data_IF_730161791376
#
_entry.id   IF_730161791376
#
_cell.length_a   1.000
_cell.length_b   1.000
_cell.length_c   1.000
_cell.angle_alpha   90.00
_cell.angle_beta   90.00
_cell.angle_gamma   90.00
#
_symmetry.space_group_name_H-M   'P 1'
#
loop_
_entity.id
_entity.type
_entity.pdbx_description
1 polymer ?
#
# COMPACT_ATOMS: atom_id res chain seq x y z
N UNK A 1 14.09 8.55 14.05
CA UNK A 1 15.34 9.21 13.93
C UNK A 1 15.92 9.75 12.44
N UNK A 2 15.88 8.64 11.41
CA UNK A 2 16.73 9.45 10.45
C UNK A 2 15.69 9.94 9.52
N UNK A 3 14.39 10.28 9.70
CA UNK A 3 13.46 11.15 9.01
C UNK A 3 14.03 12.57 9.72
N UNK A 4 13.74 12.86 10.89
CA UNK A 4 14.07 14.33 11.28
C UNK A 4 15.44 14.79 10.77
N UNK A 5 16.43 13.98 11.37
CA UNK A 5 17.68 14.00 10.71
C UNK A 5 18.23 14.65 8.93
N UNK A 6 17.73 13.98 8.58
CA UNK A 6 17.30 14.08 6.54
C UNK A 6 17.00 15.14 6.25
N UNK A 7 15.26 15.38 6.96
CA UNK A 7 14.91 16.59 6.91
C UNK A 7 15.23 17.75 7.30
N UNK A 8 16.31 18.05 8.58
CA UNK A 8 16.98 19.13 8.36
C UNK A 8 17.84 19.22 7.95
N UNK A 9 18.90 18.27 7.15
CA UNK A 9 20.05 18.10 6.68
C UNK A 9 19.72 18.99 5.23
N UNK A 10 18.47 18.10 4.50
CA UNK A 10 18.11 18.51 3.52
C UNK A 10 17.83 19.42 3.08
N UNK A 11 17.36 20.12 4.30
CA UNK A 11 16.68 21.73 4.09
C UNK A 11 17.59 22.95 3.87
N UNK A 12 19.26 22.33 4.60
CA UNK A 12 19.87 23.50 4.52
C UNK A 12 20.80 23.47 3.51
N UNK A 13 21.13 21.94 2.26
CA UNK A 13 21.25 22.30 1.34
C UNK A 13 20.58 22.50 0.06
N UNK A 14 19.65 22.46 0.25
CA UNK A 14 18.35 22.91 -0.49
C UNK A 14 18.39 24.99 -0.70
N UNK A 15 18.91 25.45 0.57
CA UNK A 15 18.82 26.48 0.33
C UNK A 15 20.25 27.16 -0.37
N UNK A 16 21.17 26.26 -0.12
CA UNK A 16 22.72 26.10 -1.17
C UNK A 16 22.23 26.16 -2.50
N UNK A 17 21.12 25.75 -3.04
CA UNK A 17 20.63 25.51 -4.55
C UNK A 17 20.02 26.23 -5.41
N UNK A 18 19.63 26.17 -6.55
CA UNK A 18 19.28 26.89 -7.38
C UNK A 18 17.68 26.71 -6.94
N UNK A 19 16.60 27.95 -7.51
CA UNK A 19 15.47 28.02 -6.72
C UNK A 19 14.76 27.08 -7.94
N UNK A 20 14.11 26.08 -6.97
CA UNK A 20 13.14 25.26 -7.94
C UNK A 20 11.52 26.20 -8.75
N UNK A 21 11.28 25.16 -9.63
CA UNK A 21 9.74 26.07 -10.12
C UNK A 21 8.79 25.48 -9.42
N UNK A 22 8.63 24.08 -8.89
CA UNK A 22 8.01 23.40 -8.16
C UNK A 22 9.11 22.56 -6.94
N UNK A 23 7.97 22.72 -5.96
CA UNK A 23 8.40 21.52 -4.72
C UNK A 23 7.09 20.25 -4.62
N UNK A 24 7.82 18.95 -5.12
CA UNK A 24 6.95 17.73 -5.25
C UNK A 24 7.24 17.00 -4.00
N UNK A 25 6.37 16.65 -3.13
CA UNK A 25 6.04 16.56 -2.30
C UNK A 25 5.86 15.02 -2.47
N UNK A 26 6.27 13.44 -1.99
CA UNK A 26 5.49 12.43 -1.76
C UNK A 26 5.43 12.33 -0.38
N UNK A 27 4.14 12.01 0.22
CA UNK A 27 3.88 11.46 1.66
C UNK A 27 3.93 10.05 1.94
N UNK A 28 5.04 9.78 2.25
CA UNK A 28 5.48 8.98 3.10
C UNK A 28 5.32 9.32 4.74
N UNK A 29 5.87 10.36 5.12
CA UNK A 29 6.35 11.09 6.29
C UNK A 29 5.37 12.54 6.56
N UNK A 30 4.34 12.89 7.06
CA UNK A 30 4.07 14.29 7.47
C UNK A 30 5.06 15.33 7.76
N UNK A 31 6.37 14.95 8.29
CA UNK A 31 6.75 15.81 9.27
C UNK A 31 7.65 16.82 8.11
N UNK A 32 7.83 16.23 6.46
CA UNK A 32 8.74 17.09 5.69
C UNK A 32 7.81 18.29 5.14
N UNK A 33 6.64 18.29 5.63
CA UNK A 33 5.61 19.39 4.72
C UNK A 33 6.15 20.81 5.37
N UNK A 34 7.12 21.03 6.83
CA UNK A 34 7.23 21.91 7.34
C UNK A 34 8.19 22.80 6.60
N UNK A 35 9.34 22.39 7.05
CA UNK A 35 10.58 22.75 6.12
C UNK A 35 10.25 23.06 4.63
N UNK A 36 9.33 22.02 4.01
CA UNK A 36 9.30 22.11 2.78
C UNK A 36 8.03 23.47 2.60
N UNK A 37 7.07 23.67 3.27
CA UNK A 37 6.54 25.20 3.05
C UNK A 37 7.38 26.28 3.59
N UNK A 38 8.06 26.16 4.49
CA UNK A 38 9.39 27.19 4.56
C UNK A 38 9.69 27.64 3.45
N UNK A 39 10.21 26.81 2.41
CA UNK A 39 11.58 26.82 1.64
C UNK A 39 10.18 27.31 0.10
N UNK A 40 8.76 26.85 0.18
CA UNK A 40 7.81 27.28 -1.01
C UNK A 40 7.54 28.87 -0.47
N UNK A 41 7.50 29.45 0.56
CA UNK A 41 7.38 30.99 0.94
C UNK A 41 8.48 31.89 0.79
N UNK A 42 9.86 31.18 1.02
CA UNK A 42 11.01 31.83 1.00
C UNK A 42 11.08 31.75 -0.56
N UNK A 43 10.81 30.62 -1.41
CA UNK A 43 11.24 30.97 -2.76
C UNK A 43 9.90 30.98 -3.62
N UNK A 44 9.10 31.42 -3.40
CA UNK A 44 7.50 31.76 -3.85
C UNK A 44 7.04 30.85 -4.94
N UNK A 45 7.22 29.82 -4.25
CA UNK A 45 7.28 28.29 -5.21
C UNK A 45 6.22 27.23 -5.02
N UNK A 46 5.27 27.14 -6.04
CA UNK A 46 4.09 26.24 -5.10
C UNK A 46 4.24 24.70 -4.80
N UNK A 47 4.10 24.28 -4.01
CA UNK A 47 3.97 22.67 -3.38
C UNK A 47 2.60 21.88 -4.69
N UNK A 48 3.27 20.54 -4.72
CA UNK A 48 2.72 19.59 -4.95
C UNK A 48 2.65 18.57 -4.41
N UNK A 49 1.56 17.65 -3.20
CA UNK A 49 1.36 17.17 -2.40
C UNK A 49 1.16 15.61 -3.60
N UNK A 50 1.74 14.63 -3.42
CA UNK A 50 1.50 13.02 -4.00
C UNK A 50 1.08 12.20 -2.53
N UNK A 51 0.01 12.06 -2.24
CA UNK A 51 -0.75 11.51 -1.01
C UNK A 51 -0.71 10.19 -1.56
N UNK A 52 0.26 8.97 -0.95
CA UNK A 52 0.03 8.02 -1.57
C UNK A 52 -0.13 6.81 -0.08
N UNK A 53 -0.52 7.66 1.26
CA UNK A 53 -1.09 6.88 2.43
C UNK A 53 -1.89 7.85 3.25
N UNK A 54 -3.00 7.93 3.54
CA UNK A 54 -3.53 8.46 4.65
C UNK A 54 -3.39 8.23 6.43
N UNK A 55 -1.88 8.72 6.77
CA UNK A 55 -1.30 7.83 7.98
C UNK A 55 -1.78 8.22 8.99
N UNK A 56 -2.69 9.14 9.76
CA UNK A 56 -3.14 9.86 10.60
C UNK A 56 -4.50 8.81 11.29
N UNK A 57 -5.47 8.92 10.06
CA UNK A 57 -6.46 8.21 10.44
C UNK A 57 -6.43 6.72 10.75
N UNK A 58 -5.31 6.23 9.67
CA UNK A 58 -5.20 4.77 9.51
C UNK A 58 -4.49 3.94 11.14
N UNK A 59 -3.48 4.80 11.49
CA UNK A 59 -2.39 4.25 12.75
C UNK A 59 -3.38 4.86 14.20
N UNK A 60 -4.49 5.61 13.92
CA UNK A 60 -5.00 6.35 14.78
C UNK A 60 -6.34 4.68 15.28
N UNK A 61 -6.83 4.55 14.09
CA UNK A 61 -8.05 3.55 13.72
C UNK A 61 -7.16 2.06 14.02
N UNK A 62 -6.22 1.62 14.21
CA UNK A 62 -5.32 0.07 14.93
C UNK A 62 -5.05 0.48 15.85
N UNK A 63 -5.32 1.72 16.69
CA UNK A 63 -4.10 1.85 17.72
C UNK A 63 -2.88 1.53 17.91
N UNK A 64 -2.14 1.95 16.76
CA UNK A 64 -0.96 2.24 16.68
C UNK A 64 0.20 4.07 17.18
N UNK A 65 -1.31 4.78 17.60
CA UNK A 65 -1.12 6.30 18.40
C UNK A 65 -2.32 5.99 19.35
N UNK A 66 -1.85 6.39 20.53
CA UNK A 66 -2.54 6.48 21.81
C UNK A 66 -2.29 7.64 22.19
N UNK A 67 -1.24 8.37 22.12
CA UNK A 67 -1.28 9.24 22.52
C UNK A 67 -1.82 10.59 22.41
N UNK A 68 -2.80 11.10 22.92
CA UNK A 68 -4.02 12.25 22.73
C UNK A 68 -2.85 13.33 21.80
N UNK A 69 -1.69 14.11 22.69
CA UNK A 69 -1.34 14.89 21.93
C UNK A 69 -0.72 14.92 20.63
N UNK A 70 -0.24 13.14 20.36
CA UNK A 70 0.45 12.82 19.25
C UNK A 70 -0.59 12.86 18.13
N UNK A 71 -1.60 12.38 18.50
CA UNK A 71 -2.69 12.59 17.50
C UNK A 71 -3.03 14.07 17.03
N UNK A 72 -2.89 15.04 18.24
CA UNK A 72 -3.01 16.31 17.60
C UNK A 72 -2.01 16.71 16.77
N UNK A 73 -0.96 16.69 16.91
CA UNK A 73 0.00 16.94 16.61
C UNK A 73 0.35 16.80 15.04
N UNK A 74 0.04 15.13 14.89
CA UNK A 74 -0.33 14.90 13.15
C UNK A 74 -1.46 14.90 12.24
N UNK A 75 -2.63 15.25 13.18
CA UNK A 75 -3.89 15.76 12.39
C UNK A 75 -3.78 17.25 12.06
N UNK A 76 -2.58 17.91 13.30
CA UNK A 76 -2.34 19.55 12.77
C UNK A 76 -1.56 19.50 11.44
N UNK A 77 -0.32 18.83 11.56
CA UNK A 77 0.73 18.50 10.43
C UNK A 77 -0.41 18.17 8.90
N UNK A 78 -0.88 17.23 9.39
CA UNK A 78 -1.99 16.92 7.89
C UNK A 78 -2.82 17.95 7.14
N UNK A 79 -3.53 18.85 7.73
CA UNK A 79 -4.45 20.06 7.48
C UNK A 79 -3.50 20.86 7.56
N UNK A 80 -2.63 21.02 8.14
CA UNK A 80 -0.83 22.26 7.71
C UNK A 80 -0.47 21.75 5.98
N UNK A 81 -0.34 20.54 5.95
CA UNK A 81 0.23 19.93 4.36
C UNK A 81 -0.92 20.62 3.41
N UNK A 82 -2.19 20.40 3.54
CA UNK A 82 -3.31 20.44 2.98
C UNK A 82 -3.57 21.25 2.29
N UNK A 83 -3.72 22.70 3.63
CA UNK A 83 -2.99 24.02 3.70
C UNK A 83 -2.51 24.57 2.43
N UNK A 84 -1.02 24.11 2.47
CA UNK A 84 0.23 24.57 1.95
C UNK A 84 0.16 23.83 0.73
N UNK A 85 -0.32 22.88 0.32
CA UNK A 85 -0.44 22.41 -1.33
C UNK A 85 -1.17 23.14 -2.09
N UNK A 86 -0.75 23.61 -3.34
CA UNK A 86 -1.31 23.84 -4.38
C UNK A 86 -2.20 22.78 -5.28
N UNK A 87 -1.31 21.83 -5.07
CA UNK A 87 -2.29 20.38 -5.49
C UNK A 87 -1.91 19.20 -4.39
N UNK A 88 -2.86 18.37 -4.90
CA UNK A 88 -2.73 17.08 -4.21
C UNK A 88 -3.21 16.49 -5.31
N UNK A 89 -2.59 15.18 -5.46
CA UNK A 89 -2.35 13.95 -6.04
C UNK A 89 -3.14 13.02 -5.37
N UNK A 90 -4.10 12.16 -5.56
CA UNK A 90 -4.34 11.26 -5.18
C UNK A 90 -4.61 9.79 -5.66
N UNK A 91 -4.66 8.25 -4.89
CA UNK A 91 -4.61 7.13 -5.84
C UNK A 91 -5.68 6.62 -5.76
N UNK A 92 -7.17 7.15 -5.65
CA UNK A 92 -8.20 6.83 -5.29
C UNK A 92 -9.14 7.72 -5.31
N UNK A 93 -10.64 7.10 -5.35
CA UNK A 93 -11.83 8.20 -4.97
C UNK A 93 -11.81 7.95 -3.47
N UNK A 94 -11.81 7.19 -2.83
CA UNK A 94 -11.68 6.93 -1.43
C UNK A 94 -11.00 7.83 -0.56
N UNK A 95 -9.69 8.04 -1.48
CA UNK A 95 -9.14 9.17 -0.71
C UNK A 95 -9.41 10.99 -1.20
N UNK A 96 -10.05 10.99 -2.26
CA UNK A 96 -10.89 11.89 -2.50
C UNK A 96 -11.66 12.28 -1.91
N UNK A 97 -12.84 11.70 -1.18
CA UNK A 97 -13.35 11.59 -0.20
C UNK A 97 -13.37 12.03 0.97
N UNK A 98 -11.94 11.06 1.50
CA UNK A 98 -11.50 11.45 2.86
C UNK A 98 -10.94 13.25 3.10
N UNK A 99 -10.00 14.00 1.60
CA UNK A 99 -10.10 15.07 1.63
C UNK A 99 -11.02 16.08 1.44
N UNK A 100 -12.37 15.87 0.61
CA UNK A 100 -13.44 16.78 0.88
C UNK A 100 -13.71 16.75 2.22
N UNK A 101 -14.31 15.74 3.19
CA UNK A 101 -14.60 15.40 4.51
C UNK A 101 -13.60 16.31 5.43
N UNK A 102 -12.53 16.34 5.39
CA UNK A 102 -11.26 17.38 6.01
C UNK A 102 -11.17 18.75 5.45
N UNK A 103 -12.60 18.95 4.93
CA UNK A 103 -12.48 20.57 3.87
C UNK A 103 -11.59 21.09 3.03
N UNK A 104 -10.86 20.23 2.14
CA UNK A 104 -9.86 20.48 1.56
C UNK A 104 -10.57 20.96 0.70
N UNK A 105 -10.13 22.18 -0.72
CA UNK A 105 -10.85 22.59 -1.63
C UNK A 105 -10.69 21.40 -2.93
N UNK A 106 -12.26 20.83 -3.30
CA UNK A 106 -11.81 20.20 -4.18
C UNK A 106 -10.95 20.64 -5.48
N UNK A 107 -11.07 21.54 -6.12
CA UNK A 107 -10.02 22.18 -7.09
C UNK A 107 -8.46 21.94 -6.84
N UNK A 108 -7.80 21.56 -5.47
CA UNK A 108 -6.63 21.32 -5.07
C UNK A 108 -6.05 19.57 -5.46
N UNK A 109 -7.42 19.03 -5.07
CA UNK A 109 -7.33 17.53 -5.67
C UNK A 109 -7.53 17.02 -7.24
N UNK A 110 -6.36 16.51 -7.41
CA UNK A 110 -6.43 15.41 -8.96
C UNK A 110 -6.54 13.95 -8.49
N UNK A 111 -7.01 13.38 -8.84
CA UNK A 111 -7.11 11.69 -9.36
C UNK A 111 -5.76 11.27 -9.49
N UNK A 112 -5.20 10.33 -9.22
CA UNK A 112 -4.04 10.18 -9.85
C UNK A 112 -3.83 8.78 -10.01
N UNK A 113 -4.41 7.25 -10.56
CA UNK A 113 -4.22 6.17 -10.04
C UNK A 113 -3.01 5.76 -10.25
N UNK A 114 -2.31 4.72 -9.17
CA UNK A 114 -1.27 4.38 -9.69
C UNK A 114 -1.28 3.17 -10.60
N UNK A 115 -0.48 3.56 -11.79
CA UNK A 115 -0.51 2.70 -12.74
C UNK A 115 0.11 0.96 -12.46
N UNK A 116 0.04 0.28 -13.83
CA UNK A 116 0.75 -1.02 -13.91
C UNK A 116 1.09 -1.05 -15.22
N UNK A 117 2.73 -1.61 -15.51
CA UNK A 117 3.40 -1.98 -16.89
C UNK A 117 2.61 -2.91 -17.17
N UNK A 118 1.67 -2.56 -18.30
CA UNK A 118 0.70 -3.55 -19.11
C UNK A 118 1.52 -4.42 -20.60
N UNK A 119 2.46 -4.27 -20.77
CA UNK A 119 3.56 -5.10 -21.25
C UNK A 119 4.05 -5.91 -20.67
N UNK A 120 4.27 -6.21 -19.42
CA UNK A 120 4.39 -6.53 -18.49
C UNK A 120 3.60 -7.57 -17.31
N UNK A 121 2.45 -6.87 -17.18
CA UNK A 121 1.36 -7.31 -16.22
C UNK A 121 0.25 -7.41 -17.44
N UNK A 122 -0.22 -8.78 -17.67
CA UNK A 122 -1.21 -9.00 -18.82
C UNK A 122 -1.69 -10.19 -18.26
N UNK A 123 -3.15 -10.72 -19.10
CA UNK A 123 -3.40 -11.95 -18.58
C UNK A 123 -2.43 -12.87 -19.87
N UNK A 124 -2.29 -13.80 -19.35
CA UNK A 124 -1.73 -15.29 -19.91
C UNK A 124 -2.39 -16.37 -19.98
N UNK A 125 -2.56 -17.20 -20.69
CA UNK A 125 -2.96 -18.69 -20.95
C UNK A 125 -2.64 -19.76 -19.22
N UNK A 126 -3.40 -20.45 -19.30
CA UNK A 126 -3.35 -21.07 -17.84
C UNK A 126 -2.68 -22.86 -18.51
N UNK A 127 -2.97 -23.01 -19.97
CA UNK A 127 -2.05 -23.87 -19.58
C UNK A 127 -0.44 -23.93 -19.96
N UNK A 128 0.00 -24.51 -19.58
CA UNK A 128 1.29 -24.99 -19.60
C UNK A 128 1.93 -23.65 -18.37
N UNK A 129 1.44 -23.39 -17.40
CA UNK A 129 1.64 -21.96 -16.25
C UNK A 129 2.30 -22.76 -15.23
N UNK A 130 3.57 -22.32 -15.27
CA UNK A 130 5.08 -22.48 -14.77
C UNK A 130 4.35 -22.44 -12.63
N UNK A 131 3.65 -21.91 -12.51
CA UNK A 131 3.03 -21.58 -11.03
C UNK A 131 1.86 -22.84 -10.76
N UNK A 132 0.95 -22.99 -11.58
CA UNK A 132 0.16 -23.99 -11.71
C UNK A 132 0.89 -25.31 -11.66
N UNK A 133 1.61 -25.83 -12.16
CA UNK A 133 2.32 -26.72 -12.37
C UNK A 133 3.52 -26.61 -11.11
N UNK A 134 4.39 -26.24 -10.50
CA UNK A 134 5.28 -26.14 -9.28
C UNK A 134 4.40 -26.36 -8.00
N UNK A 135 3.30 -26.02 -8.26
CA UNK A 135 2.98 -25.61 -7.14
C UNK A 135 1.35 -26.61 -7.07
N UNK A 136 0.57 -27.90 -8.27
CA UNK A 136 0.03 -29.06 -8.54
C UNK A 136 -1.48 -28.13 -8.51
N UNK A 137 -2.09 -27.24 -8.57
CA UNK A 137 -3.35 -26.72 -9.15
C UNK A 137 -3.40 -26.91 -10.57
N UNK A 138 -3.12 -27.45 -11.53
CA UNK A 138 -3.75 -27.52 -12.84
C UNK A 138 -5.19 -27.92 -12.98
N UNK A 139 -5.55 -28.80 -12.28
CA UNK A 139 -7.11 -28.76 -12.01
C UNK A 139 -7.81 -28.10 -11.44
N UNK A 140 -7.19 -27.24 -10.44
CA UNK A 140 -7.91 -26.69 -9.19
C UNK A 140 -7.90 -24.86 -9.32
N UNK A 141 -9.68 -24.55 -8.80
CA UNK A 141 -9.91 -23.23 -9.18
C UNK A 141 -9.00 -22.45 -7.93
N UNK A 142 -8.22 -21.76 -8.13
CA UNK A 142 -7.17 -21.00 -7.44
C UNK A 142 -7.57 -19.73 -7.13
N UNK A 143 -7.72 -19.56 -6.08
CA UNK A 143 -7.76 -17.83 -5.25
C UNK A 143 -7.06 -17.35 -4.81
N UNK A 144 -5.81 -16.88 -5.45
CA UNK A 144 -4.50 -16.05 -5.26
C UNK A 144 -4.74 -14.53 -4.66
N UNK A 145 -4.24 -14.70 -2.91
CA UNK A 145 -3.91 -12.89 -2.73
C UNK A 145 -2.49 -13.41 -2.93
N UNK A 146 -1.47 -12.29 -3.10
CA UNK A 146 -0.67 -11.63 -3.65
C UNK A 146 -0.34 -10.19 -3.13
N UNK A 147 0.77 -9.99 -1.72
CA UNK A 147 1.01 -8.78 -1.72
C UNK A 147 1.57 -8.54 -0.44
N UNK A 148 1.63 -7.52 0.48
CA UNK A 148 2.56 -7.19 1.82
C UNK A 148 1.46 -7.68 2.61
N UNK A 149 1.57 -8.77 3.64
CA UNK A 149 0.46 -9.03 4.49
C UNK A 149 1.17 -8.01 5.57
N UNK A 150 0.59 -6.75 5.89
CA UNK A 150 0.68 -6.39 7.05
C UNK A 150 -0.27 -6.91 8.07
N UNK A 151 0.12 -6.35 9.42
CA UNK A 151 -0.76 -7.14 10.83
C UNK A 151 -1.83 -6.31 10.83
N UNK A 152 -1.93 -5.90 9.85
CA UNK A 152 -3.48 -4.81 9.98
C UNK A 152 -4.54 -5.82 8.70
N UNK A 153 -3.89 -6.78 8.17
CA UNK A 153 -4.59 -7.10 7.10
C UNK A 153 -5.30 -8.93 7.50
N UNK A 154 -6.36 -8.62 7.94
CA UNK A 154 -7.08 -10.12 8.88
C UNK A 154 -7.00 -11.51 7.92
N UNK A 155 -5.66 -12.09 7.31
CA UNK A 155 -6.19 -12.84 5.95
C UNK A 155 -6.17 -13.81 6.94
N UNK A 156 -6.24 -14.10 8.06
CA UNK A 156 -6.63 -15.08 9.27
C UNK A 156 -8.32 -15.54 8.50
N UNK A 157 -8.97 -14.42 8.30
CA UNK A 157 -10.35 -14.82 7.67
C UNK A 157 -10.36 -15.37 6.07
N UNK A 158 -9.24 -15.40 5.48
CA UNK A 158 -8.83 -15.96 4.09
C UNK A 158 -8.71 -17.97 4.39
N UNK A 159 -8.33 -17.87 5.77
CA UNK A 159 -7.98 -18.99 5.93
C UNK A 159 -9.48 -19.80 6.53
N UNK A 160 -9.55 -18.92 7.44
CA UNK A 160 -11.36 -19.56 7.79
C UNK A 160 -12.05 -19.90 6.69
N UNK A 161 -12.43 -18.64 6.43
CA UNK A 161 -13.18 -19.35 4.76
C UNK A 161 -13.10 -20.38 3.91
N UNK A 162 -11.21 -20.74 3.65
CA UNK A 162 -10.53 -21.64 2.80
C UNK A 162 -11.11 -23.40 3.67
N UNK A 163 -10.88 -23.00 5.22
CA UNK A 163 -11.14 -24.49 5.89
C UNK A 163 -12.89 -24.72 5.85
N UNK A 164 -13.68 -23.66 5.79
CA UNK A 164 -15.75 -23.94 5.61
C UNK A 164 -15.66 -24.62 3.95
N UNK A 165 -14.92 -24.28 3.21
CA UNK A 165 -14.61 -24.69 1.84
C UNK A 165 -13.59 -26.04 1.52
N UNK A 166 -13.23 -26.63 2.69
CA UNK A 166 -12.41 -27.99 2.33
C UNK A 166 -12.91 -28.73 1.48
N UNK A 167 -14.61 -29.23 1.44
CA UNK A 167 -15.32 -30.11 0.66
C UNK A 167 -15.12 -29.64 -0.40
N UNK A 168 -14.98 -28.45 -1.19
CA UNK A 168 -14.20 -28.49 -2.59
C UNK A 168 -12.79 -28.70 -3.10
N UNK A 169 -13.23 -29.88 -3.31
CA UNK A 169 -11.88 -30.85 -3.42
C UNK A 169 -10.82 -30.01 -4.81
N UNK A 170 -11.47 -28.71 -5.63
CA UNK A 170 -10.89 -28.81 -6.32
C UNK A 170 -10.35 -27.13 -6.33
N UNK A 171 -10.84 -26.43 -5.14
CA UNK A 171 -10.30 -25.42 -4.30
C UNK A 171 -9.05 -25.41 -3.78
N UNK A 172 -8.13 -24.70 -4.32
CA UNK A 172 -7.05 -24.26 -3.83
C UNK A 172 -6.98 -22.48 -3.49
N UNK A 173 -6.32 -21.72 -2.28
CA UNK A 173 -6.41 -20.67 -1.64
C UNK A 173 -4.71 -20.57 -1.62
N UNK A 174 -4.35 -19.10 -2.39
CA UNK A 174 -2.83 -19.59 -2.49
C UNK A 174 -2.59 -18.25 -1.64
N UNK A 175 -1.77 -18.10 -1.03
CA UNK A 175 -1.36 -17.07 0.16
C UNK A 175 0.36 -16.20 -0.49
N UNK A 176 0.74 -15.46 -1.44
CA UNK A 176 1.82 -15.04 -1.84
C UNK A 176 2.34 -14.01 -1.15
N UNK A 177 3.29 -14.23 -0.19
CA UNK A 177 4.10 -13.18 1.05
C UNK A 177 5.55 -12.78 1.44
N UNK A 178 5.35 -12.32 2.32
CA UNK A 178 6.63 -12.00 3.19
C UNK A 178 7.12 -13.41 4.09
N UNK A 179 7.83 -14.10 4.26
CA UNK A 179 8.27 -15.14 5.06
C UNK A 179 7.84 -14.78 6.35
N UNK A 180 8.31 -13.66 7.04
CA UNK A 180 7.87 -13.34 8.88
C UNK A 180 6.34 -13.81 8.33
N UNK A 181 5.50 -12.50 7.54
CA UNK A 181 3.97 -12.99 7.52
C UNK A 181 3.46 -14.52 7.39
N UNK A 182 3.86 -15.51 6.74
CA UNK A 182 3.27 -16.38 6.69
C UNK A 182 3.59 -17.35 7.69
N UNK A 183 4.72 -17.00 8.42
CA UNK A 183 4.91 -18.28 9.48
C UNK A 183 3.82 -17.88 10.53
N UNK A 184 3.36 -16.59 10.65
CA UNK A 184 2.23 -16.39 11.59
C UNK A 184 1.19 -16.90 10.94
N UNK A 185 0.95 -16.86 9.68
CA UNK A 185 -0.33 -17.69 9.21
C UNK A 185 -0.56 -19.31 9.01
N UNK A 186 0.81 -19.90 8.75
CA UNK A 186 1.07 -21.21 9.06
C UNK A 186 1.08 -22.00 10.56
N UNK A 187 1.53 -21.05 11.64
CA UNK A 187 0.79 -21.02 13.21
C UNK A 187 -0.53 -20.98 12.98
N UNK A 188 -0.96 -19.97 12.61
CA UNK A 188 -2.93 -20.18 12.47
C UNK A 188 -3.42 -21.28 11.41
N UNK A 189 -3.04 -21.47 10.90
CA UNK A 189 -3.36 -22.83 9.83
C UNK A 189 -3.18 -23.79 10.55
N UNK A 190 -2.19 -24.40 11.68
CA UNK A 190 -2.40 -25.00 12.07
C UNK A 190 -2.74 -25.77 13.58
N UNK A 191 -3.57 -25.95 13.35
CA UNK A 191 -5.40 -26.56 14.34
C UNK A 191 -6.60 -26.00 13.17
N UNK A 192 -6.85 -25.61 12.18
CA UNK A 192 -7.82 -25.49 11.48
C UNK A 192 -8.10 -26.85 10.38
N UNK A 193 -7.60 -27.89 10.44
CA UNK A 193 -7.15 -28.52 8.98
C UNK A 193 -7.14 -27.82 7.84
N UNK A 194 -6.61 -26.79 7.66
CA UNK A 194 -6.46 -25.61 6.53
C UNK A 194 -6.07 -26.65 4.94
N UNK A 195 -6.56 -28.10 4.56
CA UNK A 195 -6.02 -28.66 3.50
C UNK A 195 -5.56 -28.47 2.24
N UNK A 196 -6.81 -26.95 1.89
CA UNK A 196 -6.41 -26.43 0.66
C UNK A 196 -6.05 -25.21 0.73
N UNK A 197 -5.02 -24.71 1.79
CA UNK A 197 -4.46 -23.68 1.77
C UNK A 197 -2.68 -23.43 1.34
N UNK A 198 -2.18 -23.03 0.55
CA UNK A 198 -0.88 -23.03 -0.03
C UNK A 198 -0.29 -21.64 0.56
N UNK A 199 1.09 -21.65 1.13
CA UNK A 199 1.57 -20.60 1.70
C UNK A 199 2.54 -20.62 0.28
N UNK A 200 3.31 -19.05 -0.01
CA UNK A 200 4.56 -19.79 -0.38
C UNK A 200 5.42 -18.20 -0.44
N UNK A 201 6.19 -18.05 -0.52
CA UNK A 201 7.03 -16.84 -0.27
C UNK A 201 6.88 -15.85 -1.57
N UNK A 202 7.38 -14.61 -1.78
CA UNK A 202 7.30 -13.33 -3.10
C UNK A 202 7.90 -14.36 -4.01
N UNK A 203 7.27 -14.51 -5.38
CA UNK A 203 7.72 -14.87 -6.56
C UNK A 203 8.84 -13.64 -7.16
N UNK A 204 10.03 -14.23 -7.72
CA UNK A 204 11.02 -13.56 -8.60
C UNK A 204 10.07 -12.56 -9.36
N UNK A 205 10.33 -11.39 -9.68
CA UNK A 205 9.09 -10.46 -10.66
C UNK A 205 9.26 -10.55 -12.06
N UNK A 206 10.03 -11.48 -12.68
CA UNK A 206 10.00 -11.72 -13.57
C UNK A 206 8.48 -13.06 -14.16
N UNK A 207 8.65 -13.89 -12.75
CA UNK A 207 7.62 -15.05 -12.46
C UNK A 207 6.27 -14.20 -12.55
N UNK A 208 6.08 -13.26 -12.01
CA UNK A 208 4.81 -12.48 -11.53
C UNK A 208 3.66 -12.57 -12.76
N UNK A 209 3.87 -12.54 -14.22
CA UNK A 209 2.83 -12.29 -14.90
C UNK A 209 2.04 -13.46 -14.42
N UNK A 210 3.16 -14.65 -14.87
CA UNK A 210 3.01 -16.10 -14.74
C UNK A 210 1.67 -16.18 -13.20
N UNK A 211 2.47 -16.14 -12.29
CA UNK A 211 1.86 -16.26 -11.09
C UNK A 211 0.53 -16.05 -11.38
N UNK A 212 0.49 -14.69 -11.66
CA UNK A 212 -0.86 -13.55 -11.74
C UNK A 212 -1.93 -14.56 -12.20
N UNK A 213 -1.54 -14.75 -13.68
CA UNK A 213 -2.41 -15.28 -14.43
C UNK A 213 -3.25 -16.83 -14.35
N UNK A 214 -1.90 -17.58 -12.99
CA UNK A 214 -2.45 -18.83 -12.61
C UNK A 214 -4.27 -18.68 -11.74
N UNK A 215 -4.49 -17.18 -11.58
CA UNK A 215 -5.68 -17.50 -10.08
C UNK A 215 -6.91 -17.34 -11.48
N UNK A 216 -7.73 -17.94 -10.66
CA UNK A 216 -9.38 -17.49 -10.94
C UNK A 216 -9.96 -16.08 -10.79
N UNK A 217 -10.01 -15.95 -9.47
CA UNK A 217 -10.35 -14.88 -8.65
C UNK A 217 -8.96 -14.22 -7.93
N UNK A 218 -8.28 -13.48 -8.59
CA UNK A 218 -7.20 -12.72 -7.37
C UNK A 218 -7.45 -11.14 -6.83
N UNK A 219 -7.24 -11.04 -5.51
CA UNK A 219 -7.20 -10.56 -4.57
C UNK A 219 -5.34 -10.02 -4.60
N UNK A 220 -5.45 -8.69 -4.81
CA UNK A 220 -4.23 -7.52 -4.75
C UNK A 220 -4.18 -6.54 -3.81
N UNK A 221 -3.18 -6.56 -3.15
CA UNK A 221 -2.93 -5.40 -1.99
C UNK A 221 -1.49 -4.87 -2.34
N UNK A 222 -1.44 -3.87 -2.78
CA UNK A 222 -0.81 -2.97 -3.16
C UNK A 222 0.41 -2.26 -1.70
#
# INVERSE_FOLDING_TARGET
MFEISFVFLSFFQVLKGSRPDVIFLTIPGLPVCVPAAILSWLYRTPIVLNLQDILPDAAVHVGLIRNPKMIRLFTWLEKFAYKTARKISVISDGFTENLLEKKVSKEKIIEIPNWVDINFIKPLEKEDNYFRKENNLDDKFVVLYSGNIALTQPLEILIDAAVKLNHLDNLAVVIVGKQEALERLEKYSCGKKATNVILKPFQPRHKLPEMLAAANPGFLTN
#
